data_IF_866109784394
#
_entry.id   IF_866109784394
#
_cell.length_a   1.000
_cell.length_b   1.000
_cell.length_c   1.000
_cell.angle_alpha   90.00
_cell.angle_beta   90.00
_cell.angle_gamma   90.00
#
_symmetry.space_group_name_H-M   'P 1'
#
loop_
_entity.id
_entity.type
_entity.pdbx_description
1 polymer ?
#
# COMPACT_ATOMS: atom_id res chain seq x y z
N UNK A 1 -0.01 38.51 3.59
CA UNK A 1 -1.69 38.13 4.07
C UNK A 1 -1.66 36.90 3.06
N UNK A 2 -1.10 36.82 1.50
CA UNK A 2 -1.38 35.51 0.68
C UNK A 2 -0.63 34.21 1.42
N UNK A 3 0.74 34.81 1.32
CA UNK A 3 1.40 33.82 2.26
C UNK A 3 1.52 33.10 3.56
N UNK A 4 0.73 33.51 4.33
CA UNK A 4 0.80 33.22 5.69
C UNK A 4 -0.20 32.34 5.62
N UNK A 5 -1.56 32.54 4.67
CA UNK A 5 -2.50 31.94 4.37
C UNK A 5 -2.22 30.49 3.87
N UNK A 6 -1.09 30.50 2.54
CA UNK A 6 -0.53 29.30 1.96
C UNK A 6 0.48 28.69 3.01
N UNK A 7 0.81 29.21 3.58
CA UNK A 7 1.69 28.35 5.01
C UNK A 7 0.98 27.66 5.63
N UNK A 8 0.03 27.99 6.53
CA UNK A 8 -1.12 27.72 7.06
C UNK A 8 -2.00 26.48 6.47
N UNK A 9 -2.25 26.16 5.40
CA UNK A 9 -2.94 25.74 4.43
C UNK A 9 -1.65 24.30 4.33
N UNK A 10 -0.68 24.24 3.45
CA UNK A 10 0.49 23.43 3.90
C UNK A 10 0.62 22.97 5.42
N UNK A 11 0.67 23.76 6.58
CA UNK A 11 0.41 23.21 8.07
C UNK A 11 -0.37 22.08 7.84
N UNK A 12 -1.66 22.74 7.92
CA UNK A 12 -3.02 21.84 8.03
C UNK A 12 -2.79 21.00 7.10
N UNK A 13 -2.53 20.70 6.23
CA UNK A 13 -2.49 19.44 5.08
C UNK A 13 -1.51 18.62 5.24
N UNK A 14 -0.44 19.04 5.69
CA UNK A 14 0.76 18.43 6.28
C UNK A 14 0.13 17.35 7.94
N UNK A 15 -0.37 18.16 8.78
CA UNK A 15 -1.12 17.50 9.57
C UNK A 15 -1.57 16.67 9.42
N UNK A 16 -3.34 17.09 8.79
CA UNK A 16 -3.64 15.67 8.15
C UNK A 16 -3.38 14.63 7.45
N UNK A 17 -2.55 14.88 7.07
CA UNK A 17 -2.30 13.52 6.42
C UNK A 17 -1.04 13.21 7.04
N UNK A 18 -0.45 13.68 8.24
CA UNK A 18 0.61 12.80 9.43
C UNK A 18 -0.49 11.94 9.84
N UNK A 19 -1.82 12.78 10.28
CA UNK A 19 -2.23 11.94 11.35
C UNK A 19 -3.52 11.08 10.90
N UNK A 20 -3.32 10.63 9.95
CA UNK A 20 -4.43 9.55 9.10
C UNK A 20 -3.44 8.45 9.36
N UNK A 21 -4.52 7.46 9.96
CA UNK A 21 -4.22 5.21 9.27
C UNK A 21 -3.69 5.60 8.06
N UNK A 22 -2.61 4.64 7.79
CA UNK A 22 -1.63 4.12 6.74
C UNK A 22 -1.90 2.59 6.61
N UNK A 23 -1.90 2.41 5.53
CA UNK A 23 -1.94 0.89 5.24
C UNK A 23 -0.24 0.95 4.22
N UNK A 24 0.33 -0.22 4.48
CA UNK A 24 1.17 -1.03 3.38
C UNK A 24 1.17 -2.39 3.04
N UNK A 25 0.84 -2.71 1.72
CA UNK A 25 0.42 -3.80 1.15
C UNK A 25 1.00 -4.17 0.43
N UNK A 26 0.78 -5.84 -0.23
CA UNK A 26 1.59 -6.20 -1.22
C UNK A 26 0.63 -7.27 -2.01
N UNK A 27 0.74 -6.71 -3.34
CA UNK A 27 -0.25 -7.39 -3.99
C UNK A 27 0.83 -8.15 -5.33
N UNK A 28 0.37 -9.37 -5.70
CA UNK A 28 0.80 -10.34 -6.52
C UNK A 28 -0.36 -10.18 -7.93
N UNK A 29 0.73 -10.93 -9.28
CA UNK A 29 -0.20 -11.36 -9.92
C UNK A 29 -0.57 -12.88 -10.06
N UNK A 30 0.20 -13.37 -9.37
CA UNK A 30 0.06 -15.16 -8.85
C UNK A 30 0.82 -15.42 -7.90
N UNK A 31 0.67 -17.05 -7.40
CA UNK A 31 1.56 -17.23 -6.38
C UNK A 31 2.94 -17.19 -6.87
N UNK A 32 3.59 -16.90 -5.65
CA UNK A 32 5.55 -16.36 -6.69
C UNK A 32 5.63 -15.89 -7.75
N UNK A 33 4.93 -14.90 -8.17
CA UNK A 33 4.61 -14.33 -9.32
C UNK A 33 5.46 -12.95 -8.95
N UNK A 34 4.98 -11.85 -9.97
CA UNK A 34 5.26 -10.18 -9.99
C UNK A 34 4.64 -9.84 -8.35
N UNK A 35 5.36 -9.10 -7.66
CA UNK A 35 5.52 -8.46 -6.28
C UNK A 35 5.15 -6.92 -6.83
N UNK A 36 4.09 -6.18 -6.00
CA UNK A 36 4.11 -5.12 -5.86
C UNK A 36 3.68 -4.27 -4.26
N UNK A 37 4.65 -3.71 -4.40
CA UNK A 37 4.82 -3.03 -2.66
C UNK A 37 4.16 -1.79 -2.50
N UNK A 38 2.91 -1.09 -2.01
CA UNK A 38 2.65 0.23 -1.90
C UNK A 38 2.15 0.69 -0.32
N UNK A 39 1.40 2.25 -0.56
CA UNK A 39 1.07 2.72 0.74
C UNK A 39 -0.01 3.52 0.08
N UNK A 40 -0.89 3.38 0.81
CA UNK A 40 -2.46 4.08 0.83
C UNK A 40 -2.92 4.05 2.31
N UNK A 41 -3.82 5.66 2.70
CA UNK A 41 -4.59 5.80 3.75
C UNK A 41 -5.96 5.19 3.52
N UNK A 42 -6.54 4.95 1.89
CA UNK A 42 -7.39 3.63 2.10
C UNK A 42 -6.78 2.55 0.99
N UNK A 43 -6.92 0.83 1.38
CA UNK A 43 -6.77 0.25 0.63
C UNK A 43 -7.61 -0.36 0.14
N UNK A 44 -8.51 -0.58 0.53
CA UNK A 44 -10.21 -0.82 -0.41
C UNK A 44 -10.63 -0.17 -1.85
N UNK A 45 -10.00 1.46 -1.53
CA UNK A 45 -10.27 2.00 -3.50
C UNK A 45 -9.32 1.93 -3.70
N UNK A 46 -7.69 1.63 -3.36
CA UNK A 46 -6.47 1.66 -3.92
C UNK A 46 -6.44 0.29 -4.77
N UNK A 47 -7.29 -1.10 -3.85
CA UNK A 47 -7.51 -2.02 -4.47
C UNK A 47 -8.34 -2.33 -5.56
N UNK A 48 -9.28 -1.36 -5.19
CA UNK A 48 -10.03 -1.14 -6.50
C UNK A 48 -9.89 -0.65 -7.77
N UNK A 49 -8.91 0.32 -7.80
CA UNK A 49 -8.06 1.07 -8.96
C UNK A 49 -7.38 0.08 -9.62
N UNK A 50 -6.25 -0.99 -8.80
CA UNK A 50 -5.82 -1.94 -9.54
C UNK A 50 -6.54 -2.62 -9.94
N UNK A 51 -7.07 -3.62 -9.56
CA UNK A 51 -8.41 -4.89 -9.62
C UNK A 51 -8.87 -4.04 -11.44
N UNK A 52 -9.23 -3.14 -11.50
CA UNK A 52 -9.95 -2.43 -12.22
C UNK A 52 -8.96 -1.40 -13.44
N UNK A 53 -7.74 -1.60 -13.07
CA UNK A 53 -6.70 -0.85 -14.27
C UNK A 53 -7.15 0.65 -14.10
N UNK A 54 -7.52 1.19 -13.25
CA UNK A 54 -8.11 2.64 -13.61
C UNK A 54 -6.98 3.07 -13.16
N UNK A 55 -5.63 2.96 -13.13
CA UNK A 55 -4.33 3.99 -12.61
C UNK A 55 -3.49 2.87 -13.88
N UNK A 56 -3.18 3.82 -15.31
CA UNK A 56 -1.72 3.00 -15.99
C UNK A 56 -0.65 3.27 -14.73
N UNK A 57 0.28 1.73 -15.39
CA UNK A 57 1.04 2.00 -14.67
C UNK A 57 1.89 0.28 -14.57
N UNK A 58 2.72 0.21 -13.41
CA UNK A 58 3.28 -1.12 -13.14
C UNK A 58 2.61 -2.33 -13.00
N UNK A 59 1.69 -1.95 -12.32
CA UNK A 59 0.47 -3.46 -11.71
C UNK A 59 -0.18 -3.79 -12.87
N UNK A 60 -0.91 -2.60 -13.85
CA UNK A 60 -1.99 -3.07 -14.83
C UNK A 60 -0.72 -3.61 -16.12
N UNK A 61 0.34 -3.30 -16.11
CA UNK A 61 1.18 -3.79 -17.43
C UNK A 61 1.57 -5.70 -16.61
N UNK A 62 1.65 -5.50 -15.61
CA UNK A 62 1.96 -7.00 -15.24
C UNK A 62 1.03 -7.59 -14.91
N UNK A 63 -0.19 -7.22 -14.49
CA UNK A 63 -1.36 -7.82 -13.88
C UNK A 63 -1.62 -8.46 -12.54
N UNK A 64 -0.73 -7.43 -11.62
CA UNK A 64 -0.66 -7.53 -10.11
C UNK A 64 -1.99 -6.64 -9.79
N UNK A 65 -2.71 -7.59 -9.38
CA UNK A 65 -4.47 -7.54 -8.84
C UNK A 65 -4.74 -7.83 -7.53
N UNK A 66 -3.75 -9.01 -7.27
CA UNK A 66 -4.64 -9.70 -6.06
C UNK A 66 -3.78 -9.16 -4.21
N UNK A 67 -4.25 -9.15 -3.81
CA UNK A 67 -4.00 -8.24 -2.67
C UNK A 67 -3.64 -9.78 -1.71
N UNK A 68 -2.05 -9.65 -1.22
CA UNK A 68 -1.93 -11.22 -0.86
C UNK A 68 -1.18 -11.21 0.70
N UNK A 69 -0.76 -9.22 1.11
CA UNK A 69 -0.36 -9.40 2.36
C UNK A 69 -0.94 -7.57 2.87
N UNK A 70 -1.32 -7.44 3.82
CA UNK A 70 -1.33 -5.70 4.13
C UNK A 70 -1.17 -5.94 5.62
N UNK A 71 -0.54 -4.77 6.70
CA UNK A 71 -0.31 -4.35 7.88
C UNK A 71 -0.84 -2.66 7.94
N UNK A 72 -1.74 -2.34 9.10
CA UNK A 72 -2.18 -1.28 9.61
C UNK A 72 -0.77 -0.54 10.41
N UNK A 73 -1.35 1.08 10.65
CA UNK A 73 -0.46 1.90 11.02
C UNK A 73 -1.35 2.93 11.70
N UNK A 74 -1.30 3.44 12.79
CA UNK A 74 -1.95 5.11 12.99
C UNK A 74 -1.33 5.61 12.56
N UNK A 75 -0.24 6.03 12.09
CA UNK A 75 0.32 7.13 11.45
C UNK A 75 0.79 6.67 9.97
N UNK A 76 0.25 7.59 8.84
CA UNK A 76 0.46 7.27 7.68
C UNK A 76 2.25 6.94 7.50
N UNK A 77 2.95 7.99 7.88
CA UNK A 77 4.63 8.37 8.19
C UNK A 77 5.33 6.74 7.98
N UNK A 78 4.56 6.34 9.52
CA UNK A 78 4.75 4.85 9.58
C UNK A 78 4.87 3.75 8.79
N UNK A 79 3.92 3.68 8.24
CA UNK A 79 3.34 2.72 6.77
C UNK A 79 4.23 3.49 5.47
N UNK A 80 5.00 4.55 5.91
CA UNK A 80 5.78 5.07 4.00
C UNK A 80 6.90 4.77 4.77
N UNK A 81 7.52 4.53 6.28
CA UNK A 81 8.93 4.02 6.34
C UNK A 81 8.72 2.46 6.28
N UNK A 82 7.50 1.72 6.47
CA UNK A 82 7.37 0.21 6.55
C UNK A 82 7.79 -0.14 5.27
N UNK A 83 6.89 0.79 3.99
CA UNK A 83 6.69 0.47 2.81
C UNK A 83 8.33 0.56 2.13
N UNK A 84 8.93 1.16 2.55
CA UNK A 84 9.99 1.90 2.12
C UNK A 84 11.80 0.86 2.56
N UNK A 85 11.05 -0.05 3.95
CA UNK A 85 11.83 -0.85 4.25
C UNK A 85 11.82 -2.07 3.76
N UNK A 86 10.30 -2.78 2.95
CA UNK A 86 9.71 -3.65 2.81
C UNK A 86 10.59 -3.52 0.51
N UNK A 87 10.41 -2.46 0.14
CA UNK A 87 10.53 -2.44 -0.91
C UNK A 87 12.43 -2.85 -0.88
N UNK A 88 13.38 -2.53 -0.05
CA UNK A 88 14.23 -2.87 0.09
C UNK A 88 14.79 -4.34 0.02
N UNK A 89 14.01 -4.97 0.70
CA UNK A 89 14.20 -6.53 1.13
C UNK A 89 14.74 -7.10 0.23
N UNK A 90 15.62 -8.16 0.24
CA UNK A 90 15.36 -9.31 -0.88
C UNK A 90 13.98 -9.82 -1.14
N UNK A 91 14.25 -10.35 -2.18
CA UNK A 91 12.83 -11.18 -2.43
C UNK A 91 12.47 -12.29 -1.39
N UNK A 92 13.68 -13.18 -1.53
CA UNK A 92 13.03 -14.34 -0.21
C UNK A 92 12.57 -13.58 1.52
N UNK A 93 12.76 -12.58 1.64
CA UNK A 93 11.90 -12.10 2.76
C UNK A 93 10.91 -11.53 2.38
N UNK A 94 10.67 -11.08 1.16
CA UNK A 94 8.70 -10.89 0.90
C UNK A 94 8.19 -11.86 0.86
N UNK A 95 8.61 -13.29 0.49
CA UNK A 95 7.72 -14.12 0.06
C UNK A 95 7.55 -14.73 1.45
N UNK A 96 8.64 -14.81 2.41
CA UNK A 96 8.29 -14.93 3.66
C UNK A 96 7.16 -14.22 4.23
N UNK A 97 7.48 -13.04 4.51
CA UNK A 97 6.43 -12.42 4.95
C UNK A 97 5.23 -12.44 4.88
N UNK A 98 4.85 -12.90 3.60
CA UNK A 98 3.28 -13.01 2.67
C UNK A 98 3.41 -14.37 3.38
N UNK A 99 4.09 -15.69 3.16
CA UNK A 99 3.89 -17.09 3.66
C UNK A 99 3.79 -17.09 4.83
N UNK A 100 3.99 -16.33 6.36
CA UNK A 100 3.86 -16.57 7.52
C UNK A 100 2.38 -16.33 8.04
N UNK A 101 1.86 -15.25 7.02
CA UNK A 101 -0.01 -15.33 7.33
C UNK A 101 -0.45 -15.74 5.85
N UNK A 102 -0.15 -16.12 4.88
CA UNK A 102 -1.20 -16.26 3.78
C UNK A 102 -0.62 -17.26 2.84
N UNK A 103 0.05 -18.42 3.02
CA UNK A 103 0.45 -19.40 2.60
C UNK A 103 0.04 -20.01 1.43
N UNK A 104 -1.06 -20.23 1.18
CA UNK A 104 -1.61 -20.26 -0.25
C UNK A 104 -1.74 -18.83 -1.19
N UNK A 105 -1.42 -18.22 -0.78
CA UNK A 105 -1.58 -16.48 -1.67
C UNK A 105 -2.99 -16.07 -1.81
N UNK A 106 -3.86 -16.31 -1.27
CA UNK A 106 -5.33 -16.37 -1.54
C UNK A 106 -5.72 -14.60 -1.37
N UNK A 107 -6.26 -14.54 -2.03
CA UNK A 107 -6.86 -12.95 -2.30
C UNK A 107 -7.50 -12.47 -0.97
N UNK A 108 -6.99 -11.93 0.06
CA UNK A 108 -7.10 -11.64 1.32
C UNK A 108 -7.99 -10.17 1.33
N UNK A 109 -8.59 -9.67 0.21
CA UNK A 109 -9.69 -8.67 0.23
C UNK A 109 -10.70 -8.32 0.94
N UNK A 110 -11.31 -9.99 1.10
CA UNK A 110 -12.32 -10.10 2.15
C UNK A 110 -12.40 -9.38 3.56
N UNK A 111 -10.96 -8.83 4.03
CA UNK A 111 -11.08 -8.69 5.30
C UNK A 111 -10.84 -6.91 5.22
N UNK A 112 -11.25 -6.40 4.15
CA UNK A 112 -11.30 -4.91 3.66
C UNK A 112 -12.85 -4.77 3.45
N UNK A 113 -13.83 -5.44 4.42
CA UNK A 113 -15.64 -5.64 3.66
C UNK A 113 -16.39 -5.11 5.64
#
# INVERSE_FOLDING_TARGET
MTAEIQLAKEITFAHIFYMREGYVYILSSKRNGTLYTGVTSNLSHRLYEHQNNLTPGFTTRYGVKTLVWFETYDLVTDAIAREKAIKNWPRAWKIKLIEDLNPAWDDIAHFLL
#
